data_IF_150710376468
#
_entry.id   IF_150710376468
#
_cell.length_a   1.000
_cell.length_b   1.000
_cell.length_c   1.000
_cell.angle_alpha   90.00
_cell.angle_beta   90.00
_cell.angle_gamma   90.00
#
_symmetry.space_group_name_H-M   'P 1'
#
loop_
_entity.id
_entity.type
_entity.pdbx_description
1 polymer ?
#
# COMPACT_ATOMS: atom_id res chain seq x y z
N UNK A 1 -25.61 -6.52 19.26
CA UNK A 1 -24.56 -6.98 18.03
C UNK A 1 -24.87 -6.52 16.47
N UNK A 2 -25.45 -5.02 16.37
CA UNK A 2 -25.79 -4.19 14.96
C UNK A 2 -24.11 -4.19 14.47
N UNK A 3 -22.83 -4.40 14.95
CA UNK A 3 -21.89 -3.75 14.36
C UNK A 3 -21.13 -5.52 13.49
N UNK A 4 -21.77 -6.04 13.61
CA UNK A 4 -21.71 -7.67 13.03
C UNK A 4 -21.86 -7.25 11.72
N UNK A 5 -22.89 -7.28 11.48
CA UNK A 5 -23.85 -7.02 10.20
C UNK A 5 -23.55 -6.11 8.99
N UNK A 6 -22.85 -5.37 9.39
CA UNK A 6 -22.45 -4.12 8.51
C UNK A 6 -20.97 -4.62 8.14
N UNK A 7 -20.32 -5.56 8.69
CA UNK A 7 -19.27 -6.27 8.17
C UNK A 7 -19.17 -6.88 7.22
N UNK A 8 -20.63 -7.88 6.93
CA UNK A 8 -20.34 -8.39 5.77
C UNK A 8 -21.64 -7.91 4.08
N UNK A 9 -20.64 -6.94 3.58
CA UNK A 9 -20.85 -6.93 2.28
C UNK A 9 -21.66 -8.33 1.57
N UNK A 10 -22.51 -8.11 1.29
CA UNK A 10 -23.14 -9.40 0.51
C UNK A 10 -21.87 -9.71 -0.50
N UNK A 11 -21.93 -10.75 -0.94
CA UNK A 11 -21.15 -11.48 -1.82
C UNK A 11 -21.65 -10.54 -3.50
N UNK A 12 -22.60 -10.86 -3.25
CA UNK A 12 -23.81 -10.17 -4.57
C UNK A 12 -23.43 -8.92 -4.83
N UNK A 13 -23.27 -7.80 -3.49
CA UNK A 13 -23.12 -6.47 -3.63
C UNK A 13 -21.93 -5.87 -4.14
N UNK A 14 -20.38 -7.00 -3.71
CA UNK A 14 -19.04 -7.16 -4.09
C UNK A 14 -19.34 -7.28 -5.74
N UNK A 15 -20.13 -8.24 -6.39
CA UNK A 15 -19.87 -8.73 -7.66
C UNK A 15 -20.46 -7.42 -8.34
N UNK A 16 -21.86 -6.79 -7.95
CA UNK A 16 -22.56 -5.44 -8.82
C UNK A 16 -21.36 -4.35 -8.64
N UNK A 17 -20.71 -4.35 -7.59
CA UNK A 17 -19.45 -2.75 -7.47
C UNK A 17 -18.27 -3.55 -8.17
N UNK A 18 -17.71 -4.83 -8.62
CA UNK A 18 -16.69 -4.75 -9.39
C UNK A 18 -17.10 -4.75 -10.70
N UNK A 19 -18.80 -5.67 -10.62
CA UNK A 19 -18.55 -5.21 -12.24
C UNK A 19 -19.01 -4.07 -12.66
N UNK A 20 -19.40 -3.08 -12.03
CA UNK A 20 -19.53 -1.95 -12.80
C UNK A 20 -18.53 -0.99 -12.59
N UNK A 21 -17.48 -0.91 -12.03
CA UNK A 21 -15.60 -0.80 -11.41
C UNK A 21 -15.20 -1.01 -12.70
N UNK A 22 -15.26 -2.44 -12.92
CA UNK A 22 -14.70 -3.40 -14.31
C UNK A 22 -15.21 -2.28 -16.09
N UNK A 23 -16.54 -2.53 -15.80
CA UNK A 23 -16.95 -1.67 -17.09
C UNK A 23 -16.46 -0.17 -17.45
N UNK A 24 -16.23 0.46 -16.08
CA UNK A 24 -15.52 1.84 -16.44
C UNK A 24 -14.29 1.98 -16.79
N UNK A 25 -13.56 1.13 -15.94
CA UNK A 25 -11.91 0.58 -15.92
C UNK A 25 -11.83 0.15 -17.64
N UNK A 26 -12.12 -0.39 -18.23
CA UNK A 26 -12.34 -1.00 -19.61
C UNK A 26 -12.34 0.39 -20.54
N UNK A 27 -13.03 1.32 -19.89
CA UNK A 27 -13.65 2.11 -21.19
C UNK A 27 -12.02 3.26 -21.22
N UNK A 28 -11.09 3.03 -19.64
CA UNK A 28 -10.45 4.04 -19.27
C UNK A 28 -9.05 3.19 -19.74
N UNK A 29 -9.23 1.71 -19.88
CA UNK A 29 -7.83 1.77 -20.04
C UNK A 29 -7.21 1.15 -19.12
N UNK A 30 -7.71 1.12 -17.98
CA UNK A 30 -7.19 0.63 -16.71
C UNK A 30 -7.40 -0.89 -15.90
N UNK A 31 -6.45 -1.36 -15.49
CA UNK A 31 -7.03 -2.48 -14.78
C UNK A 31 -6.93 -2.21 -13.14
N UNK A 32 -8.01 -3.24 -12.52
CA UNK A 32 -8.01 -3.03 -10.94
C UNK A 32 -7.43 -4.66 -10.65
N UNK A 33 -7.20 -4.40 -8.95
CA UNK A 33 -6.24 -4.90 -8.71
C UNK A 33 -7.04 -4.82 -7.22
N UNK A 34 -7.54 -6.36 -6.67
CA UNK A 34 -8.12 -6.36 -5.40
C UNK A 34 -7.54 -7.04 -4.52
N UNK A 35 -7.74 -6.58 -2.70
CA UNK A 35 -6.86 -6.89 -2.15
C UNK A 35 -7.61 -7.94 -0.93
N UNK A 36 -7.50 -8.98 -0.89
CA UNK A 36 -8.32 -9.60 -0.29
C UNK A 36 -9.60 -10.89 -0.57
N UNK A 37 -10.00 -10.03 -1.46
CA UNK A 37 -10.97 -10.50 -2.18
C UNK A 37 -10.81 -11.71 -2.10
N UNK A 38 -12.46 -12.36 -2.70
CA UNK A 38 -12.55 -13.42 -3.37
C UNK A 38 -11.99 -14.03 -4.92
N UNK A 39 -11.22 -15.14 -5.36
CA UNK A 39 -11.21 -15.29 -6.79
C UNK A 39 -12.65 -15.36 -7.68
N UNK A 40 -13.68 -15.33 -7.03
CA UNK A 40 -15.24 -15.51 -7.73
C UNK A 40 -15.53 -13.68 -8.59
N UNK A 41 -14.67 -12.62 -7.72
CA UNK A 41 -14.59 -11.58 -8.40
C UNK A 41 -13.48 -10.89 -9.64
N UNK A 42 -12.55 -12.29 -9.96
CA UNK A 42 -11.68 -12.21 -10.84
C UNK A 42 -12.52 -11.94 -12.10
N UNK A 43 -12.04 -10.63 -13.43
CA UNK A 43 -12.67 -10.68 -14.76
C UNK A 43 -10.96 -10.71 -15.32
N UNK A 44 -11.84 -10.41 -16.84
CA UNK A 44 -10.48 -9.74 -17.63
C UNK A 44 -9.37 -9.00 -17.21
N UNK A 45 -9.82 -7.97 -16.76
CA UNK A 45 -9.37 -6.67 -16.64
C UNK A 45 -9.41 -6.27 -15.23
N UNK A 46 -9.64 -7.14 -14.17
CA UNK A 46 -9.99 -7.52 -12.41
C UNK A 46 -9.20 -8.75 -12.33
N UNK A 47 -7.85 -8.23 -11.39
CA UNK A 47 -7.48 -9.54 -10.71
C UNK A 47 -7.04 -9.32 -9.48
N UNK A 48 -7.66 -10.37 -8.51
CA UNK A 48 -7.86 -10.96 -7.56
C UNK A 48 -6.72 -11.17 -6.61
N UNK A 49 -5.41 -11.31 -7.01
CA UNK A 49 -4.48 -11.77 -6.28
C UNK A 49 -3.80 -10.60 -5.67
N UNK A 50 -4.17 -9.15 -5.38
CA UNK A 50 -3.58 -8.71 -4.77
C UNK A 50 -3.22 -7.31 -5.26
N UNK A 51 -3.22 -6.13 -4.72
CA UNK A 51 -3.01 -5.02 -5.04
C UNK A 51 -1.25 -4.39 -5.30
N UNK A 52 -0.71 -5.20 -4.45
CA UNK A 52 0.89 -4.93 -4.14
C UNK A 52 2.02 -6.20 -4.36
N UNK A 53 1.02 -7.36 -5.20
CA UNK A 53 1.56 -8.54 -5.19
C UNK A 53 2.93 -8.45 -6.38
N UNK A 54 3.93 -9.45 -6.03
CA UNK A 54 5.20 -9.63 -6.51
C UNK A 54 4.89 -9.43 -8.30
N UNK A 55 3.91 -9.77 -8.77
CA UNK A 55 3.52 -9.81 -10.60
C UNK A 55 3.57 -8.46 -10.38
N UNK A 56 2.60 -7.96 -9.59
CA UNK A 56 1.63 -6.02 -10.14
C UNK A 56 3.82 -5.26 -10.07
N UNK A 57 4.64 -5.52 -9.08
CA UNK A 57 5.43 -5.10 -9.06
C UNK A 57 6.15 -5.45 -9.84
N UNK A 58 6.63 -6.58 -10.44
CA UNK A 58 7.51 -7.14 -11.58
C UNK A 58 7.08 -6.38 -12.67
N UNK A 59 5.82 -6.02 -12.99
CA UNK A 59 5.11 -6.07 -14.53
C UNK A 59 5.61 -4.06 -14.57
N UNK A 60 5.41 -3.55 -13.09
CA UNK A 60 5.81 -1.86 -13.00
C UNK A 60 7.04 -1.60 -13.26
N UNK A 61 7.86 -3.13 -12.79
CA UNK A 61 9.60 -2.21 -13.25
C UNK A 61 10.20 -2.80 -14.39
N UNK A 62 9.21 -3.51 -14.99
CA UNK A 62 9.95 -4.57 -16.24
C UNK A 62 11.26 -5.62 -16.04
N UNK A 63 11.15 -6.23 -14.29
CA UNK A 63 12.17 -7.02 -13.85
C UNK A 63 11.99 -7.78 -13.05
N UNK A 64 12.62 -9.32 -13.14
CA UNK A 64 11.81 -10.03 -12.09
C UNK A 64 12.81 -10.17 -10.66
N UNK A 65 11.83 -9.88 -9.46
CA UNK A 65 12.23 -9.84 -8.26
C UNK A 65 12.55 -11.23 -7.23
N UNK A 66 13.60 -11.60 -6.61
CA UNK A 66 13.71 -12.23 -6.03
C UNK A 66 12.98 -11.97 -4.32
N UNK A 67 12.17 -12.23 -4.01
CA UNK A 67 11.55 -11.87 -3.10
C UNK A 67 11.94 -12.72 -1.71
N UNK A 68 12.40 -12.66 -0.63
CA UNK A 68 12.05 -13.27 0.58
C UNK A 68 10.97 -13.68 1.02
N UNK A 69 10.56 -15.12 1.78
CA UNK A 69 9.54 -15.61 1.83
C UNK A 69 9.05 -15.10 3.12
N UNK A 70 8.21 -14.04 3.23
CA UNK A 70 7.56 -13.36 4.17
C UNK A 70 5.85 -13.92 4.91
N UNK A 71 5.74 -13.44 5.92
CA UNK A 71 4.12 -13.93 6.46
C UNK A 71 3.25 -12.84 6.11
N UNK A 72 2.55 -13.04 5.59
CA UNK A 72 1.67 -12.27 4.83
C UNK A 72 1.31 -11.15 6.07
N UNK A 73 0.77 -10.31 6.25
CA UNK A 73 -0.17 -9.04 6.48
C UNK A 73 -1.04 -9.54 7.25
N UNK A 74 -1.84 -10.16 7.03
CA UNK A 74 -3.70 -10.95 6.80
C UNK A 74 -3.44 -12.25 6.27
N UNK A 75 -4.96 -12.76 6.58
CA UNK A 75 -5.07 -14.10 5.79
C UNK A 75 -5.37 -13.44 4.35
N UNK A 76 -4.69 -13.86 3.57
CA UNK A 76 -5.52 -13.76 2.35
C UNK A 76 -4.64 -13.11 1.45
N UNK A 77 -3.82 -11.67 2.11
CA UNK A 77 -3.19 -11.04 1.38
C UNK A 77 -1.72 -11.93 0.76
N UNK A 78 -1.66 -11.43 -0.70
CA UNK A 78 -0.27 -11.14 -1.12
C UNK A 78 0.46 -10.64 -1.71
N UNK A 79 0.31 -9.06 -0.97
CA UNK A 79 0.98 -7.93 -0.88
C UNK A 79 2.30 -7.77 -0.43
N UNK A 80 3.16 -7.39 -1.33
CA UNK A 80 4.78 -7.35 -0.70
C UNK A 80 4.81 -5.76 -0.03
N UNK A 81 4.59 -5.80 1.22
CA UNK A 81 4.56 -4.64 1.90
C UNK A 81 6.06 -4.52 2.63
N UNK A 82 6.47 -2.95 1.69
CA UNK A 82 8.12 -2.93 2.71
C UNK A 82 8.05 -2.10 4.07
N UNK A 83 8.80 -1.35 4.30
CA UNK A 83 8.73 -0.07 5.66
C UNK A 83 7.91 0.45 5.88
N UNK A 84 6.84 1.32 6.21
CA UNK A 84 6.13 2.53 6.09
C UNK A 84 7.27 3.30 6.75
N UNK A 85 7.26 4.65 5.35
CA UNK A 85 8.06 5.74 5.87
C UNK A 85 7.58 6.96 6.11
N UNK A 86 5.88 6.87 6.27
CA UNK A 86 4.89 7.79 6.82
C UNK A 86 5.21 8.14 8.20
N UNK A 87 4.26 9.19 8.78
CA UNK A 87 4.47 9.56 10.22
C UNK A 87 2.52 10.09 10.15
N UNK A 88 3.13 9.72 11.74
CA UNK A 88 1.45 10.73 12.04
C UNK A 88 1.17 11.85 12.05
N UNK A 89 -0.22 12.44 12.09
CA UNK A 89 -0.09 13.81 12.67
C UNK A 89 0.99 14.54 11.54
N UNK A 90 1.05 13.97 10.30
CA UNK A 90 2.13 14.95 9.44
C UNK A 90 1.68 15.39 7.92
N UNK A 91 -0.04 15.11 7.44
CA UNK A 91 -0.90 15.75 6.80
C UNK A 91 -1.41 17.10 7.03
N UNK A 92 -1.09 18.09 6.46
CA UNK A 92 -2.33 19.34 6.60
C UNK A 92 -3.67 19.70 5.94
N UNK A 93 -3.70 18.98 5.58
CA UNK A 93 -5.32 18.37 4.78
C UNK A 93 -6.63 18.24 6.09
N UNK A 94 -6.36 18.10 6.89
CA UNK A 94 -7.20 17.60 7.86
C UNK A 94 -8.47 17.15 7.21
N UNK A 95 -8.08 15.69 6.83
CA UNK A 95 -9.52 15.16 6.37
C UNK A 95 -10.67 15.07 7.30
N UNK A 96 -11.85 14.52 7.58
CA UNK A 96 -12.56 14.18 8.86
C UNK A 96 -12.78 13.05 8.98
N UNK A 97 -12.40 11.99 8.04
CA UNK A 97 -12.13 10.76 8.59
C UNK A 97 -10.97 10.15 8.26
N UNK A 98 -9.89 11.12 9.12
CA UNK A 98 -8.23 10.92 8.59
C UNK A 98 -7.91 9.82 9.95
N UNK A 99 -7.40 8.47 9.86
CA UNK A 99 -7.17 7.52 10.90
C UNK A 99 -5.43 8.18 11.16
N UNK A 100 -4.71 9.04 10.00
CA UNK A 100 -3.43 9.03 10.56
C UNK A 100 -3.23 10.89 11.21
N UNK A 101 -4.37 11.31 11.19
CA UNK A 101 -4.14 12.86 11.60
C UNK A 101 -5.20 12.87 12.50
N UNK A 102 -4.92 12.56 14.11
CA UNK A 102 -5.96 12.87 15.21
C UNK A 102 -5.45 14.04 16.34
N UNK A 103 -4.39 14.84 15.81
CA UNK A 103 -4.05 15.86 16.81
C UNK A 103 -3.59 16.85 15.61
N UNK A 104 -4.26 18.26 15.82
CA UNK A 104 -3.97 19.11 14.67
C UNK A 104 -3.00 19.75 15.41
N UNK A 105 -2.75 20.05 16.67
CA UNK A 105 -1.73 20.75 17.00
C UNK A 105 -0.40 20.08 16.50
N UNK A 106 -0.60 19.41 17.10
CA UNK A 106 0.99 18.24 16.37
C UNK A 106 1.19 18.38 14.91
N UNK A 107 0.05 18.43 13.97
CA UNK A 107 0.30 18.54 12.81
C UNK A 107 1.07 19.68 12.40
N UNK A 108 0.61 20.91 13.06
CA UNK A 108 0.61 21.99 12.83
C UNK A 108 2.38 22.23 13.12
N UNK A 109 3.22 21.44 14.68
CA UNK A 109 4.64 21.46 14.96
C UNK A 109 4.87 20.65 14.05
N UNK A 110 4.80 19.45 13.51
CA UNK A 110 5.19 18.66 12.87
C UNK A 110 6.02 19.44 11.09
N UNK A 111 4.38 19.90 10.47
CA UNK A 111 4.63 20.40 9.70
C UNK A 111 5.96 21.63 9.64
N UNK A 112 6.13 22.76 11.01
CA UNK A 112 7.09 23.78 11.03
C UNK A 112 8.23 22.79 11.20
N UNK A 113 8.41 21.64 11.99
CA UNK A 113 9.88 21.16 11.48
C UNK A 113 10.62 20.10 10.47
N UNK A 114 9.17 20.47 9.14
CA UNK A 114 9.53 19.77 8.18
C UNK A 114 10.93 20.27 7.59
N UNK A 115 12.08 19.95 6.82
CA UNK A 115 12.69 20.48 5.99
C UNK A 115 12.79 19.32 4.85
N UNK A 116 12.74 19.90 3.76
CA UNK A 116 12.85 18.95 2.47
C UNK A 116 14.55 18.83 2.08
N UNK A 117 15.40 19.65 3.33
CA UNK A 117 17.07 19.02 2.61
C UNK A 117 17.22 17.77 4.02
N UNK A 118 16.10 17.90 4.98
CA UNK A 118 16.60 16.97 6.39
C UNK A 118 16.31 15.03 5.56
N UNK A 119 17.51 13.97 6.30
CA UNK A 119 17.18 13.13 5.81
C UNK A 119 15.89 12.33 6.75
N UNK A 120 15.14 13.14 7.58
CA UNK A 120 14.25 12.66 8.56
C UNK A 120 12.74 13.47 7.83
N UNK A 121 11.85 12.32 8.01
CA UNK A 121 10.77 13.32 7.88
C UNK A 121 9.89 14.50 8.76
N UNK A 122 10.90 14.44 9.90
CA UNK A 122 10.23 15.29 10.74
C UNK A 122 11.35 15.86 11.29
N UNK A 123 11.88 16.92 11.51
CA UNK A 123 13.26 17.41 12.48
C UNK A 123 14.44 17.48 11.84
N UNK A 124 15.29 17.36 12.52
CA UNK A 124 16.73 16.93 12.17
C UNK A 124 17.49 15.75 13.41
N UNK A 125 18.44 15.31 13.10
CA UNK A 125 19.33 14.88 14.39
C UNK A 125 19.38 15.33 15.33
N UNK A 126 19.15 14.95 16.72
CA UNK A 126 19.99 15.38 17.85
C UNK A 126 20.80 14.84 18.42
N UNK A 127 21.35 15.79 19.21
CA UNK A 127 22.90 14.95 20.10
C UNK A 127 22.19 13.86 21.07
N UNK A 128 22.48 12.72 20.60
CA UNK A 128 22.17 11.72 21.41
C UNK A 128 21.29 10.77 20.69
N UNK A 129 21.24 10.84 19.32
CA UNK A 129 20.16 9.91 18.83
C UNK A 129 21.09 8.79 18.07
N UNK A 130 20.46 7.40 17.98
CA UNK A 130 21.43 6.48 17.94
C UNK A 130 21.29 6.03 16.47
N UNK A 131 21.99 6.55 15.30
CA UNK A 131 22.04 6.33 13.95
C UNK A 131 22.53 4.77 13.76
N UNK A 132 21.45 3.75 13.15
CA UNK A 132 22.02 2.70 13.09
C UNK A 132 21.40 2.63 11.18
N UNK A 133 22.97 2.08 10.64
CA UNK A 133 23.25 1.85 9.20
C UNK A 133 22.08 1.04 8.65
N UNK A 134 20.74 1.23 8.06
CA UNK A 134 19.86 -0.27 7.15
C UNK A 134 20.80 -0.91 6.13
N UNK A 135 21.23 -2.14 6.50
CA UNK A 135 21.47 -2.87 5.46
C UNK A 135 20.36 -3.52 4.42
N UNK A 136 19.78 -2.32 2.95
CA UNK A 136 19.15 -2.73 2.18
C UNK A 136 19.85 -3.53 1.11
N UNK A 137 19.37 -4.82 0.98
CA UNK A 137 19.00 -5.68 0.10
C UNK A 137 18.30 -5.45 -0.80
N UNK A 138 18.51 -5.58 -2.39
CA UNK A 138 17.91 -5.44 -3.56
C UNK A 138 17.18 -6.79 -3.94
N UNK A 139 15.99 -6.49 -4.16
CA UNK A 139 14.85 -7.76 -4.63
C UNK A 139 15.26 -8.47 -5.94
N UNK A 140 15.88 -7.31 -6.41
CA UNK A 140 16.02 -8.17 -7.99
C UNK A 140 17.21 -8.84 -8.48
N UNK A 141 16.04 -9.80 -9.29
CA UNK A 141 16.72 -11.13 -9.62
C UNK A 141 17.93 -10.97 -9.92
N UNK A 142 19.02 -12.03 -9.89
CA UNK A 142 20.53 -11.38 -10.45
C UNK A 142 20.79 -12.90 -12.06
N UNK A 143 19.49 -12.82 -12.72
CA UNK A 143 19.18 -13.35 -13.91
C UNK A 143 19.51 -11.96 -14.74
N UNK A 144 20.36 -12.19 -15.04
CA UNK A 144 20.84 -11.58 -16.39
C UNK A 144 20.03 -12.40 -17.58
N UNK A 145 18.90 -11.76 -18.27
CA UNK A 145 18.15 -12.40 -19.16
C UNK A 145 19.18 -12.51 -20.20
N UNK A 146 19.67 -13.23 -21.18
CA UNK A 146 20.62 -13.81 -22.27
C UNK A 146 20.11 -13.78 -23.26
N UNK A 147 18.76 -12.66 -23.63
CA UNK A 147 18.33 -13.04 -24.79
C UNK A 147 17.56 -11.60 -24.84
#
# INVERSE_FOLDING_TARGET
EPYRRQRQMCIRDRVLLVNAFSEIAKKTGLAIHLCCESAILERDNVDANGCLSQAVLEEALGEKLSVPRRKAPREGCTCLLGADIGAYNTCSHFCRYCYANYDEALVRKNYQRHDPASALLIGHLEQGDIIKDAQQKSWKSPEISLF
#
